data_IF_199094483254
#
_entry.id   IF_199094483254
#
_cell.length_a   1.000
_cell.length_b   1.000
_cell.length_c   1.000
_cell.angle_alpha   90.00
_cell.angle_beta   90.00
_cell.angle_gamma   90.00
#
_symmetry.space_group_name_H-M   'P 1'
#
loop_
_entity.id
_entity.type
_entity.pdbx_description
1 polymer ?
#
# COMPACT_ATOMS: atom_id res chain seq x y z
N UNK A 1 -9.48 1.11 -17.18
CA UNK A 1 -8.81 0.45 -18.95
C UNK A 1 -7.63 -0.22 -17.93
N UNK A 2 -7.55 -1.41 -18.52
CA UNK A 2 -6.81 -2.03 -18.28
C UNK A 2 -5.00 -1.45 -19.10
N UNK A 3 -3.87 -1.73 -18.67
CA UNK A 3 -2.48 -1.52 -19.70
C UNK A 3 -1.58 -2.72 -19.16
N UNK A 4 -0.99 -2.80 -20.05
CA UNK A 4 0.80 -3.75 -19.73
C UNK A 4 1.71 -2.63 -20.10
N UNK A 5 2.89 -2.11 -18.99
CA UNK A 5 3.62 -1.56 -18.97
C UNK A 5 5.08 -2.02 -19.14
N UNK A 6 6.41 -1.83 -19.93
CA UNK A 6 7.46 -2.34 -20.18
C UNK A 6 8.11 -1.55 -18.74
N UNK A 7 9.02 -2.22 -18.44
CA UNK A 7 10.25 -1.88 -17.56
C UNK A 7 11.38 -1.69 -18.34
N UNK A 8 12.51 -0.94 -18.02
CA UNK A 8 14.14 -1.16 -18.50
C UNK A 8 14.55 -2.40 -18.53
N UNK A 9 14.36 -3.15 -17.49
CA UNK A 9 14.96 -4.28 -17.17
C UNK A 9 14.13 -5.64 -17.78
N UNK A 10 13.38 -5.66 -18.46
CA UNK A 10 12.74 -5.98 -19.89
C UNK A 10 11.13 -6.82 -18.59
N UNK A 11 10.96 -6.39 -17.61
CA UNK A 11 9.69 -6.58 -16.72
C UNK A 11 8.68 -6.03 -17.42
N UNK A 12 7.15 -6.79 -17.00
CA UNK A 12 5.83 -6.16 -17.61
C UNK A 12 5.26 -5.79 -16.45
N UNK A 13 4.69 -4.67 -16.15
CA UNK A 13 3.60 -3.82 -15.15
C UNK A 13 2.05 -4.37 -15.66
N UNK A 14 1.45 -5.02 -14.95
CA UNK A 14 -0.04 -4.27 -15.06
C UNK A 14 -0.68 -3.58 -14.29
N UNK A 15 -1.09 -2.42 -15.54
CA UNK A 15 -1.60 -1.32 -14.66
C UNK A 15 -3.37 -0.90 -14.90
N UNK A 16 -4.14 -0.53 -13.92
CA UNK A 16 -5.39 -0.23 -14.18
C UNK A 16 -5.26 1.68 -14.16
N UNK A 17 -5.97 1.82 -14.74
CA UNK A 17 -6.32 3.59 -15.16
C UNK A 17 -7.92 3.85 -15.44
N UNK A 18 -8.52 4.56 -14.30
CA UNK A 18 -9.31 5.02 -13.81
C UNK A 18 -9.95 6.32 -13.25
N UNK A 19 -11.09 6.39 -13.16
CA UNK A 19 -11.31 8.04 -12.93
C UNK A 19 -11.83 8.58 -14.33
N UNK A 20 -11.14 10.01 -13.97
CA UNK A 20 -11.52 11.10 -15.33
C UNK A 20 -9.82 10.93 -15.91
N UNK A 21 -10.05 10.25 -17.57
CA UNK A 21 -9.23 10.32 -18.65
C UNK A 21 -8.42 11.46 -18.49
N UNK A 22 -9.05 12.65 -18.80
CA UNK A 22 -7.97 13.66 -18.68
C UNK A 22 -8.13 14.77 -17.18
N UNK A 23 -8.02 13.90 -16.29
CA UNK A 23 -7.94 14.48 -15.21
C UNK A 23 -5.98 14.25 -14.14
N UNK A 24 -6.07 15.37 -13.41
CA UNK A 24 -4.77 15.14 -12.90
C UNK A 24 -4.55 13.75 -12.08
N UNK A 25 -3.37 13.52 -12.18
CA UNK A 25 -2.57 11.51 -12.05
C UNK A 25 -2.25 11.81 -10.60
N UNK A 26 -3.38 11.13 -10.24
CA UNK A 26 -2.73 9.98 -8.92
C UNK A 26 -2.65 8.62 -8.98
N UNK A 27 -1.23 8.24 -8.53
CA UNK A 27 -0.85 6.82 -8.64
C UNK A 27 -1.02 6.00 -7.06
N UNK A 28 -1.58 4.93 -7.03
CA UNK A 28 -1.47 4.14 -5.76
C UNK A 28 -1.16 3.44 -5.80
N UNK A 29 -0.52 3.14 -5.00
CA UNK A 29 0.15 2.09 -3.86
C UNK A 29 -0.79 1.69 -3.06
N UNK A 30 -1.38 -0.25 -3.45
CA UNK A 30 -2.27 -0.76 -2.63
C UNK A 30 -1.61 -1.36 -1.28
N UNK A 31 -2.28 -1.68 -0.53
CA UNK A 31 -2.05 -2.72 0.84
C UNK A 31 -1.23 -4.09 0.38
N UNK A 32 -1.04 -4.93 1.37
CA UNK A 32 -0.50 -5.82 0.70
C UNK A 32 -1.48 -6.94 1.17
N UNK A 33 -1.98 -7.81 0.50
CA UNK A 33 -1.07 -8.71 -0.75
C UNK A 33 -2.12 -8.38 -1.95
N UNK A 34 -2.67 -6.92 -1.94
CA UNK A 34 -3.61 -6.73 -2.99
C UNK A 34 -3.35 -6.38 -4.35
N UNK A 35 -3.95 -6.74 -5.78
CA UNK A 35 -3.57 -6.14 -6.94
C UNK A 35 -3.77 -4.84 -6.87
N UNK A 36 -3.63 -4.65 -8.24
CA UNK A 36 -3.66 -3.13 -8.76
C UNK A 36 -5.41 -2.32 -8.93
N UNK A 37 -6.50 -3.44 -8.66
CA UNK A 37 -7.74 -3.08 -8.92
C UNK A 37 -8.36 -2.07 -7.81
N UNK A 38 -8.28 -1.15 -7.95
CA UNK A 38 -9.24 0.42 -7.33
C UNK A 38 -10.30 -0.29 -6.94
N UNK A 39 -10.62 0.62 -5.96
CA UNK A 39 -11.90 0.28 -5.00
C UNK A 39 -13.01 1.63 -5.61
N UNK A 40 -14.28 1.35 -6.04
CA UNK A 40 -15.23 1.83 -6.72
C UNK A 40 -15.14 2.99 -6.06
N UNK A 41 -15.69 2.75 -4.54
CA UNK A 41 -15.78 4.60 -4.22
C UNK A 41 -14.41 5.61 -4.08
N UNK A 42 -13.07 5.07 -4.15
CA UNK A 42 -12.15 6.24 -4.47
C UNK A 42 -12.11 6.55 -5.94
N UNK A 43 -12.45 5.76 -7.02
CA UNK A 43 -12.64 6.00 -8.22
C UNK A 43 -13.61 7.13 -8.51
N UNK A 44 -15.00 6.97 -8.02
CA UNK A 44 -16.10 7.92 -8.07
C UNK A 44 -15.61 9.21 -7.35
N UNK A 45 -14.30 9.32 -6.28
CA UNK A 45 -14.51 10.62 -5.67
C UNK A 45 -13.51 11.68 -6.52
N UNK A 46 -12.50 10.12 -6.60
CA UNK A 46 -11.53 10.68 -7.77
C UNK A 46 -12.30 11.32 -8.92
N UNK A 47 -12.70 10.65 -9.66
CA UNK A 47 -13.42 11.25 -10.97
C UNK A 47 -14.36 12.70 -10.30
N UNK A 48 -14.95 12.65 -9.36
CA UNK A 48 -15.72 13.99 -9.35
C UNK A 48 -14.84 15.19 -8.66
N UNK A 49 -13.84 14.86 -8.66
CA UNK A 49 -12.29 15.95 -8.12
C UNK A 49 -11.94 16.31 -9.85
N UNK A 50 -12.03 15.62 -10.99
CA UNK A 50 -11.17 15.66 -11.91
C UNK A 50 -9.54 15.20 -11.62
N UNK A 51 -9.63 14.00 -10.97
CA UNK A 51 -8.13 13.06 -10.68
C UNK A 51 -9.06 11.78 -11.75
N UNK A 52 -7.52 11.46 -12.43
CA UNK A 52 -6.98 9.95 -13.09
C UNK A 52 -6.70 9.40 -12.16
N UNK A 53 -6.99 8.19 -11.70
CA UNK A 53 -6.08 7.40 -10.48
C UNK A 53 -5.37 6.22 -11.60
N UNK A 54 -4.09 5.92 -11.41
CA UNK A 54 -3.25 4.71 -11.49
C UNK A 54 -3.04 3.98 -10.63
N UNK A 55 -3.62 2.77 -10.61
CA UNK A 55 -3.20 1.62 -9.57
C UNK A 55 -1.87 0.38 -10.74
N UNK A 56 -1.36 -0.37 -9.72
CA UNK A 56 -0.97 -1.25 -10.42
C UNK A 56 -0.17 -2.33 -9.90
N UNK A 57 -0.24 -4.07 -10.39
CA UNK A 57 0.54 -4.67 -9.52
C UNK A 57 1.68 -4.36 -9.44
N UNK A 58 2.02 -4.47 -8.27
CA UNK A 58 3.68 -4.55 -7.85
C UNK A 58 4.33 -5.63 -8.30
N UNK A 59 5.62 -5.96 -8.48
CA UNK A 59 6.01 -7.26 -8.74
C UNK A 59 5.89 -8.40 -8.38
N UNK A 60 5.54 -9.39 -8.68
CA UNK A 60 4.80 -10.62 -8.58
C UNK A 60 3.25 -11.00 -7.81
N UNK A 61 2.47 -9.76 -8.07
CA UNK A 61 1.03 -9.98 -7.97
C UNK A 61 0.61 -9.55 -9.46
N UNK A 62 -0.68 -10.21 -9.39
CA UNK A 62 -1.46 -10.27 -10.25
C UNK A 62 -0.92 -10.37 -11.60
N UNK A 63 -1.16 -9.33 -13.08
CA UNK A 63 -0.17 -9.73 -14.38
C UNK A 63 1.33 -9.14 -14.58
N UNK A 64 1.70 -8.34 -12.92
CA UNK A 64 3.19 -8.25 -12.90
C UNK A 64 4.36 -9.14 -12.69
N UNK A 65 5.46 -9.37 -13.88
CA UNK A 65 6.39 -10.04 -13.44
C UNK A 65 6.93 -9.73 -12.42
N UNK A 66 7.61 -10.82 -11.96
CA UNK A 66 8.56 -10.67 -10.18
C UNK A 66 9.42 -9.94 -10.67
N UNK A 67 9.70 -9.46 -9.22
CA UNK A 67 11.24 -8.95 -9.22
C UNK A 67 11.48 -9.47 -8.18
N UNK A 68 12.32 -10.29 -7.65
CA UNK A 68 12.56 -11.05 -6.80
C UNK A 68 13.63 -10.57 -5.75
N UNK A 69 13.90 -10.06 -4.43
CA UNK A 69 14.55 -9.52 -3.75
C UNK A 69 14.27 -8.16 -3.80
N UNK A 70 13.80 -7.55 -4.28
CA UNK A 70 13.49 -6.30 -4.24
C UNK A 70 13.43 -5.65 -2.89
N UNK A 71 13.79 -4.30 -2.99
CA UNK A 71 13.67 -3.45 -1.84
C UNK A 71 12.03 -2.39 -1.72
N UNK A 72 12.05 -1.36 -1.33
CA UNK A 72 10.95 -0.56 -1.47
C UNK A 72 11.04 0.44 -2.39
N UNK A 73 12.88 1.15 -2.39
CA UNK A 73 12.92 1.44 -3.17
C UNK A 73 13.04 1.46 -4.83
N UNK A 74 12.74 -0.15 -4.93
CA UNK A 74 12.50 -0.67 -6.22
C UNK A 74 11.79 -0.18 -6.87
N UNK A 75 10.53 0.06 -6.56
CA UNK A 75 8.69 0.65 -6.85
C UNK A 75 9.23 2.26 -7.58
N UNK A 76 10.27 3.08 -7.45
CA UNK A 76 10.74 3.98 -7.95
C UNK A 76 10.94 3.93 -9.64
N UNK A 77 11.71 2.88 -9.73
CA UNK A 77 11.90 2.04 -11.65
C UNK A 77 10.66 2.25 -12.09
N UNK A 78 9.98 1.11 -11.59
CA UNK A 78 8.29 0.74 -12.11
C UNK A 78 7.44 2.13 -12.32
N UNK A 79 7.15 2.85 -10.96
CA UNK A 79 6.87 4.32 -11.29
C UNK A 79 6.92 4.96 -12.56
N UNK A 80 8.26 5.10 -12.49
CA UNK A 80 9.35 5.88 -13.36
C UNK A 80 8.34 5.23 -15.07
N UNK A 81 8.89 3.72 -14.98
CA UNK A 81 8.21 3.15 -16.74
C UNK A 81 6.86 3.62 -16.79
N UNK A 82 5.73 3.42 -15.78
CA UNK A 82 4.72 3.47 -15.77
C UNK A 82 4.42 5.61 -16.62
N UNK A 83 5.05 6.08 -15.47
CA UNK A 83 4.86 7.66 -16.26
C UNK A 83 5.36 7.81 -17.86
N UNK A 84 6.23 6.92 -17.93
CA UNK A 84 7.05 7.27 -19.38
C UNK A 84 5.80 6.42 -20.50
N UNK A 85 5.52 5.43 -20.07
CA UNK A 85 4.56 4.86 -20.59
C UNK A 85 3.42 5.58 -21.18
N UNK A 86 3.10 6.35 -19.92
CA UNK A 86 1.31 6.85 -19.65
C UNK A 86 1.52 8.60 -20.02
N UNK A 87 2.95 8.82 -20.76
CA UNK A 87 2.99 10.41 -21.20
C UNK A 87 2.54 11.45 -19.69
N UNK A 88 2.94 11.04 -18.27
CA UNK A 88 2.67 11.28 -17.56
C UNK A 88 4.17 11.78 -16.78
N UNK A 89 4.21 13.63 -16.88
CA UNK A 89 5.28 14.19 -16.19
C UNK A 89 5.35 14.56 -15.26
N UNK A 90 3.96 15.14 -15.01
CA UNK A 90 3.93 14.68 -13.08
C UNK A 90 2.85 14.29 -11.99
N UNK A 91 3.14 14.20 -11.42
CA UNK A 91 1.76 13.59 -10.21
C UNK A 91 1.62 13.26 -8.51
N UNK A 92 0.53 13.78 -8.10
CA UNK A 92 0.73 13.16 -6.44
C UNK A 92 0.49 11.62 -6.63
N UNK A 93 0.75 11.04 -5.39
CA UNK A 93 0.23 9.46 -5.29
C UNK A 93 -0.40 9.24 -3.46
N UNK A 94 -1.00 8.43 -3.82
CA UNK A 94 -0.97 7.69 -2.11
C UNK A 94 -0.76 6.23 -2.23
N UNK A 95 -0.52 5.83 -0.55
CA UNK A 95 -0.86 4.53 -0.36
C UNK A 95 -0.94 4.12 0.65
N UNK A 96 -1.96 2.82 1.24
CA UNK A 96 -1.88 2.78 2.05
C UNK A 96 -1.63 1.02 2.45
N UNK A 97 -1.16 0.72 3.79
CA UNK A 97 -0.59 -0.73 4.22
C UNK A 97 1.19 -0.40 4.04
N UNK A 98 0.86 -1.31 3.50
CA UNK A 98 1.98 -2.19 2.91
C UNK A 98 2.65 -1.00 1.94
N UNK A 99 1.60 -0.51 0.95
CA UNK A 99 1.51 0.71 0.36
C UNK A 99 2.28 2.24 0.34
N UNK A 100 2.20 1.96 1.73
CA UNK A 100 2.79 3.55 2.72
C UNK A 100 4.29 3.74 2.31
N UNK A 101 4.97 3.26 2.50
CA UNK A 101 6.44 3.37 2.67
C UNK A 101 6.87 3.22 1.03
N UNK A 102 6.04 2.50 0.09
CA UNK A 102 6.44 2.60 -1.24
C UNK A 102 6.27 4.06 -1.66
N UNK A 103 5.46 4.95 -1.35
CA UNK A 103 4.98 6.27 -1.59
C UNK A 103 5.87 7.00 -1.05
N UNK A 104 6.43 6.71 0.11
CA UNK A 104 7.85 7.57 1.01
C UNK A 104 9.06 7.56 -0.05
N UNK A 105 9.01 6.00 -0.67
CA UNK A 105 10.17 5.90 -1.60
C UNK A 105 10.31 6.93 -3.16
N UNK A 106 9.24 6.64 -3.74
CA UNK A 106 9.10 7.27 -4.55
C UNK A 106 8.86 8.87 -4.13
N UNK A 107 8.33 9.71 -2.93
CA UNK A 107 8.37 10.61 -2.48
C UNK A 107 10.08 11.47 -2.71
N UNK A 108 10.97 10.19 -2.00
CA UNK A 108 12.56 10.88 -2.00
C UNK A 108 13.27 10.35 -3.26
N UNK A 109 12.45 9.69 -4.16
CA UNK A 109 13.61 9.08 -5.10
C UNK A 109 13.31 9.95 -6.24
N UNK A 110 12.03 10.37 -7.01
CA UNK A 110 11.30 10.62 -7.70
C UNK A 110 10.48 12.63 -7.42
N UNK A 111 11.61 13.29 -6.62
CA UNK A 111 11.05 14.11 -6.85
C UNK A 111 10.68 15.10 -8.04
N UNK A 112 11.51 15.33 -9.15
CA UNK A 112 10.98 15.24 -10.40
C UNK A 112 9.81 15.08 -11.01
N UNK A 113 9.12 13.95 -10.68
CA UNK A 113 7.74 13.49 -10.73
C UNK A 113 6.66 13.81 -10.29
N UNK A 114 6.51 13.02 -8.94
CA UNK A 114 6.09 12.83 -7.73
C UNK A 114 6.38 15.07 -7.11
N UNK A 115 4.81 15.14 -7.20
CA UNK A 115 4.76 16.66 -6.13
C UNK A 115 4.10 16.82 -5.23
N UNK A 116 2.99 15.29 -4.77
CA UNK A 116 3.04 15.72 -3.41
C UNK A 116 2.87 13.86 -2.81
N UNK A 117 2.52 13.57 -1.83
CA UNK A 117 2.46 11.67 -1.15
C UNK A 117 1.43 12.17 -0.36
N UNK A 118 0.75 10.73 -0.14
CA UNK A 118 -0.07 10.95 1.04
C UNK A 118 0.29 9.35 1.45
N UNK A 119 1.02 8.93 2.88
CA UNK A 119 1.06 8.04 3.13
C UNK A 119 0.15 7.57 4.70
N UNK A 120 -0.63 5.94 4.27
CA UNK A 120 -1.54 5.85 5.06
C UNK A 120 -1.23 4.54 5.52
N UNK A 121 -1.81 4.58 7.08
CA UNK A 121 -1.18 3.09 7.82
C UNK A 121 -0.22 2.63 7.57
N UNK A 122 1.13 3.03 7.34
CA UNK A 122 2.20 2.68 6.81
C UNK A 122 2.96 2.22 8.17
N UNK A 123 4.30 1.20 7.85
CA UNK A 123 4.97 0.67 8.66
C UNK A 123 6.14 1.66 8.62
N UNK A 124 6.98 1.56 9.86
CA UNK A 124 8.18 2.41 10.01
C UNK A 124 9.15 1.79 9.36
N UNK A 125 10.45 1.79 9.31
CA UNK A 125 11.73 0.72 8.82
C UNK A 125 11.92 -0.33 10.12
N UNK A 126 11.87 -1.24 10.01
CA UNK A 126 12.16 -2.08 10.96
C UNK A 126 13.56 -2.16 11.41
N UNK A 127 13.80 -2.15 12.78
CA UNK A 127 14.91 -1.49 13.74
C UNK A 127 14.94 0.01 13.81
N UNK A 128 14.36 0.34 13.52
CA UNK A 128 14.62 2.04 13.36
C UNK A 128 14.41 2.70 14.91
N UNK A 129 15.48 3.29 15.32
CA UNK A 129 15.60 3.72 16.47
C UNK A 129 14.95 4.25 16.92
N UNK A 130 14.75 4.32 18.11
CA UNK A 130 13.34 4.54 19.23
C UNK A 130 12.19 4.13 18.82
N UNK A 131 11.81 3.10 17.79
CA UNK A 131 10.56 2.55 17.84
C UNK A 131 10.76 1.08 18.19
N UNK A 132 9.31 0.32 19.30
CA UNK A 132 9.12 -0.90 19.36
C UNK A 132 8.28 -1.58 18.25
N UNK A 133 8.69 -1.77 17.51
CA UNK A 133 8.29 -2.15 16.29
C UNK A 133 6.70 -3.00 16.23
N UNK A 134 6.88 -3.61 17.51
CA UNK A 134 6.14 -4.86 17.59
C UNK A 134 5.27 -4.51 18.38
N UNK A 135 5.18 -3.35 19.12
CA UNK A 135 4.32 -2.78 20.12
C UNK A 135 2.79 -2.10 19.95
N UNK A 136 1.88 -3.13 20.12
CA UNK A 136 0.30 -2.70 19.67
C UNK A 136 0.35 -3.75 18.77
N UNK A 137 1.05 -4.87 17.92
CA UNK A 137 0.44 -5.46 16.66
C UNK A 137 -0.14 -7.04 17.27
N UNK A 138 -1.15 -7.39 16.41
CA UNK A 138 -1.66 -8.91 16.15
C UNK A 138 -0.76 -9.46 16.61
N UNK A 139 -0.77 -10.74 17.54
CA UNK A 139 -0.31 -11.70 17.68
C UNK A 139 0.15 -12.25 16.80
N UNK A 140 -0.40 -13.05 15.62
CA UNK A 140 -0.73 -13.71 14.43
C UNK A 140 0.53 -12.61 14.11
N UNK A 141 0.61 -11.58 13.46
CA UNK A 141 1.54 -10.71 12.68
C UNK A 141 3.22 -11.14 13.30
N UNK A 142 2.80 -10.61 14.64
CA UNK A 142 4.53 -10.70 15.28
C UNK A 142 4.96 -12.07 15.07
N UNK A 143 4.13 -12.94 15.15
CA UNK A 143 4.85 -14.24 14.94
C UNK A 143 5.39 -14.46 13.69
N UNK A 144 4.81 -13.81 12.60
CA UNK A 144 4.60 -14.20 11.18
C UNK A 144 5.89 -13.34 11.20
N UNK A 145 6.18 -11.93 11.52
CA UNK A 145 6.99 -11.72 11.60
C UNK A 145 8.86 -11.91 12.10
N UNK A 146 8.39 -12.74 13.02
CA UNK A 146 9.44 -13.24 14.10
C UNK A 146 9.59 -14.36 12.97
N UNK A 147 8.71 -15.05 12.52
CA UNK A 147 9.05 -16.22 11.38
C UNK A 147 9.80 -15.92 10.29
N UNK A 148 9.85 -14.75 9.89
CA UNK A 148 10.33 -14.22 8.67
C UNK A 148 12.11 -14.17 9.25
N UNK A 149 12.39 -13.76 10.35
CA UNK A 149 13.49 -13.08 10.76
C UNK A 149 14.37 -14.65 10.75
N UNK A 150 13.66 -15.76 11.61
CA UNK A 150 14.36 -16.85 12.60
C UNK A 150 14.79 -17.35 11.30
N UNK A 151 13.33 -17.92 10.50
CA UNK A 151 13.75 -18.93 9.97
C UNK A 151 13.10 -18.71 7.95
N UNK A 152 13.25 -18.18 7.58
CA UNK A 152 13.08 -17.16 6.35
C UNK A 152 12.51 -18.52 5.02
N UNK A 153 13.05 -20.02 5.32
CA UNK A 153 12.69 -21.35 4.94
C UNK A 153 11.16 -21.55 5.22
N UNK A 154 10.74 -21.91 6.50
CA UNK A 154 9.46 -21.92 6.72
C UNK A 154 8.76 -20.51 7.00
N UNK A 155 9.07 -19.95 6.91
CA UNK A 155 8.24 -18.35 6.77
C UNK A 155 7.49 -18.60 5.09
N UNK A 156 9.03 -18.64 4.32
CA UNK A 156 8.03 -19.02 2.59
C UNK A 156 7.66 -20.30 2.28
N UNK A 157 7.27 -21.08 3.03
CA UNK A 157 6.66 -22.31 3.24
C UNK A 157 4.95 -21.94 3.59
N UNK A 158 4.99 -21.25 4.84
CA UNK A 158 4.01 -20.69 5.78
C UNK A 158 3.09 -19.62 4.22
N UNK A 159 4.01 -19.02 3.95
CA UNK A 159 3.32 -17.52 2.73
C UNK A 159 2.77 -18.56 1.49
N UNK A 160 3.53 -19.51 1.02
CA UNK A 160 2.70 -20.45 -0.02
C UNK A 160 1.13 -20.86 0.35
N UNK A 161 1.51 -21.68 1.57
CA UNK A 161 0.21 -22.31 2.62
C UNK A 161 -0.99 -21.09 2.61
N UNK A 162 -0.75 -20.25 3.39
CA UNK A 162 -1.45 -19.00 3.34
C UNK A 162 -1.97 -18.18 2.16
N UNK A 163 -1.25 -18.51 1.12
CA UNK A 163 -1.70 -18.27 -0.21
C UNK A 163 -2.72 -19.48 -0.99
N UNK A 164 -2.68 -20.63 -0.65
CA UNK A 164 -3.56 -21.35 -0.83
C UNK A 164 -5.01 -21.48 -0.04
N UNK A 165 -4.92 -21.37 1.02
CA UNK A 165 -6.18 -21.10 2.06
C UNK A 165 -6.59 -19.86 1.96
N UNK A 166 -6.06 -18.52 1.51
CA UNK A 166 -6.94 -17.37 0.86
C UNK A 166 -7.65 -17.69 -0.93
N UNK A 167 -6.81 -18.30 -1.44
CA UNK A 167 -7.64 -18.51 -2.98
C UNK A 167 -8.75 -19.62 -2.90
N UNK A 168 -8.51 -20.61 -2.04
CA UNK A 168 -10.05 -21.54 -1.73
C UNK A 168 -11.02 -20.67 -0.97
N UNK A 169 -10.50 -19.46 -0.01
CA UNK A 169 -11.79 -19.10 0.77
C UNK A 169 -12.72 -18.28 -0.19
N UNK A 170 -13.87 -18.66 0.26
CA UNK A 170 -14.78 -17.27 -0.40
C UNK A 170 -14.83 -15.82 0.05
N UNK A 171 -15.25 -15.42 -0.47
CA UNK A 171 -15.26 -13.89 -0.29
C UNK A 171 -15.78 -12.65 1.31
N UNK A 172 -16.85 -14.45 1.68
CA UNK A 172 -17.53 -14.05 2.91
C UNK A 172 -16.04 -14.50 4.14
N UNK A 173 -15.78 -15.72 3.72
CA UNK A 173 -14.80 -16.51 4.60
C UNK A 173 -13.39 -15.02 4.65
N UNK A 174 -12.98 -14.63 3.66
CA UNK A 174 -11.92 -13.60 3.79
C UNK A 174 -12.10 -12.41 4.41
N UNK A 175 -13.35 -11.96 4.60
CA UNK A 175 -14.28 -10.94 5.60
C UNK A 175 -14.15 -11.51 6.51
N UNK A 176 -14.10 -12.80 6.93
CA UNK A 176 -14.29 -13.19 8.36
C UNK A 176 -13.22 -13.26 9.22
N UNK A 177 -12.26 -13.54 8.06
CA UNK A 177 -10.79 -13.63 8.83
C UNK A 177 -10.36 -11.84 9.31
N UNK A 178 -10.38 -10.97 8.10
CA UNK A 178 -10.38 -9.83 8.52
C UNK A 178 -11.00 -9.46 9.65
N UNK A 179 -12.42 -9.62 9.77
CA UNK A 179 -12.92 -8.96 11.36
C UNK A 179 -12.60 -10.10 12.36
N UNK A 180 -11.91 -11.43 12.33
CA UNK A 180 -11.36 -11.80 13.68
C UNK A 180 -9.73 -11.24 14.12
N UNK A 181 -9.35 -10.48 12.80
CA UNK A 181 -7.80 -9.71 13.35
C UNK A 181 -7.60 -8.18 13.90
N UNK A 182 -9.76 -7.89 13.04
CA UNK A 182 -9.44 -6.35 13.13
C UNK A 182 -9.47 -5.86 14.41
N UNK A 183 -9.06 -4.45 14.74
CA UNK A 183 -10.12 -3.41 15.72
C UNK A 183 -11.48 -3.79 15.70
N UNK A 184 -12.37 -3.68 16.75
CA UNK A 184 -13.65 -3.29 16.85
C UNK A 184 -14.40 -2.45 15.69
N UNK A 185 -13.38 -0.88 15.43
CA UNK A 185 -13.85 0.00 13.98
C UNK A 185 -13.29 -0.56 12.63
N UNK A 186 -12.53 -1.52 12.66
CA UNK A 186 -12.37 -2.01 11.32
C UNK A 186 -13.27 -3.41 10.99
N UNK A 187 -13.66 -3.71 12.07
CA UNK A 187 -14.64 -4.78 11.66
C UNK A 187 -15.74 -4.58 11.19
N UNK A 188 -15.83 -2.99 11.43
CA UNK A 188 -17.49 -2.41 11.54
C UNK A 188 -17.32 -2.13 10.03
N UNK A 189 -16.24 -1.89 9.10
CA UNK A 189 -16.28 -1.23 7.89
C UNK A 189 -16.53 -2.62 7.11
N UNK A 190 -15.85 -3.53 7.38
CA UNK A 190 -15.70 -5.03 6.81
C UNK A 190 -16.69 -5.78 6.65
N UNK A 191 -17.90 -5.66 7.70
CA UNK A 191 -19.24 -5.71 7.90
C UNK A 191 -19.96 -4.68 7.42
N UNK A 192 -19.76 -3.44 6.63
CA UNK A 192 -20.47 -2.61 6.01
C UNK A 192 -20.88 -3.06 4.97
N UNK A 193 -22.06 -2.06 4.35
CA UNK A 193 -22.64 -2.59 2.87
C UNK A 193 -21.47 -1.14 1.76
N UNK A 194 -20.64 -0.81 2.18
CA UNK A 194 -19.42 -0.32 1.52
C UNK A 194 -18.97 -1.08 0.35
N UNK A 195 -19.35 -1.97 0.47
CA UNK A 195 -18.51 -3.04 -0.75
C UNK A 195 -16.58 -3.42 -0.28
N UNK A 196 -16.38 -2.74 0.87
CA UNK A 196 -14.57 -2.88 0.96
C UNK A 196 -14.56 -4.01 0.79
N UNK A 197 -15.37 -5.08 1.87
CA UNK A 197 -15.22 -6.48 1.78
C UNK A 197 -15.02 -7.65 0.56
N UNK A 198 -16.16 -7.01 -0.22
CA UNK A 198 -15.94 -7.96 -1.40
C UNK A 198 -14.68 -7.09 -2.43
N UNK A 199 -14.50 -6.25 -2.54
CA UNK A 199 -13.32 -5.43 -3.12
C UNK A 199 -11.97 -6.15 -2.65
N UNK A 200 -11.94 -5.94 -1.09
CA UNK A 200 -10.43 -6.51 -0.63
C UNK A 200 -10.33 -7.97 -0.80
N UNK A 201 -11.00 -9.26 -1.20
CA UNK A 201 -11.46 -10.75 -1.02
C UNK A 201 -11.12 -10.66 -2.78
N UNK A 202 -11.34 -9.92 -3.65
CA UNK A 202 -11.36 -9.50 -5.10
C UNK A 202 -10.05 -9.18 -5.14
N UNK A 203 -9.42 -7.96 -4.91
CA UNK A 203 -7.79 -7.72 -5.14
C UNK A 203 -7.15 -8.56 -4.56
N UNK A 204 -7.05 -9.81 -3.14
CA UNK A 204 -6.39 -10.59 -2.98
C UNK A 204 -6.33 -12.01 -3.61
N UNK A 205 -7.34 -12.35 -4.29
CA UNK A 205 -7.11 -13.20 -4.98
C UNK A 205 -6.87 -12.73 -6.62
N UNK A 206 -7.01 -12.06 -7.44
CA UNK A 206 -6.27 -11.70 -8.42
C UNK A 206 -4.85 -11.24 -8.27
N UNK A 207 -4.32 -10.64 -7.12
CA UNK A 207 -2.99 -10.16 -6.59
C UNK A 207 -2.24 -12.05 -6.34
N UNK A 208 -2.85 -12.37 -5.79
CA UNK A 208 -2.24 -14.13 -5.74
C UNK A 208 -2.34 -15.26 -6.57
N UNK A 209 -2.96 -15.00 -7.37
CA UNK A 209 -3.35 -16.01 -8.70
C UNK A 209 -2.12 -16.30 -9.17
N UNK A 210 -1.43 -15.53 -9.28
CA UNK A 210 0.39 -16.21 -10.36
C UNK A 210 1.06 -16.84 -9.51
N UNK A 211 0.89 -16.41 -7.85
CA UNK A 211 1.47 -17.23 -6.66
C UNK A 211 2.35 -16.04 -5.51
N UNK A 212 2.40 -16.77 -4.79
CA UNK A 212 2.87 -15.74 -3.37
C UNK A 212 4.51 -15.21 -3.32
N UNK A 213 4.81 -14.75 -4.62
CA UNK A 213 5.93 -14.34 -4.96
C UNK A 213 5.91 -12.56 -4.56
N UNK A 214 5.25 -11.92 -5.00
CA UNK A 214 4.84 -10.79 -4.83
C UNK A 214 4.95 -10.61 -3.36
N UNK A 215 3.94 -11.14 -2.90
CA UNK A 215 4.08 -10.87 -0.84
C UNK A 215 4.56 -11.22 -0.24
N UNK A 216 5.30 -12.57 -0.71
CA UNK A 216 6.77 -12.38 0.48
C UNK A 216 7.96 -11.69 0.12
N UNK A 217 7.98 -11.02 -1.37
CA UNK A 217 9.02 -10.03 -1.48
C UNK A 217 8.30 -8.71 -0.86
N UNK A 218 7.39 -8.53 -0.63
CA UNK A 218 6.63 -7.42 0.16
C UNK A 218 7.09 -7.45 1.44
N UNK A 219 7.04 -8.65 2.25
CA UNK A 219 7.09 -8.80 3.90
C UNK A 219 8.71 -8.48 3.78
N UNK A 220 9.56 -9.17 2.98
CA UNK A 220 10.94 -9.13 3.30
C UNK A 220 11.25 -7.82 2.69
N UNK A 221 10.83 -6.93 1.88
CA UNK A 221 11.29 -5.69 1.55
C UNK A 221 11.35 -4.35 2.87
N UNK A 222 10.08 -4.87 3.51
CA UNK A 222 9.66 -4.13 4.66
C UNK A 222 10.45 -4.34 5.87
N UNK A 223 11.47 -5.64 6.00
CA UNK A 223 11.65 -6.04 6.95
C UNK A 223 13.55 -5.73 6.94
N UNK A 224 14.03 -6.06 5.55
CA UNK A 224 15.22 -5.15 5.46
C UNK A 224 15.25 -3.25 4.79
N UNK A 225 16.81 -3.13 4.86
CA UNK A 225 16.76 -1.63 4.37
C UNK A 225 15.45 -1.31 3.30
N UNK A 226 15.40 -0.39 3.63
CA UNK A 226 14.41 0.49 2.20
C UNK A 226 14.61 0.70 1.49
N UNK A 227 16.52 0.66 0.82
CA UNK A 227 17.11 1.42 -0.39
C UNK A 227 17.31 3.33 -0.41
N UNK A 228 16.41 4.01 0.38
CA UNK A 228 16.46 5.35 0.34
C UNK A 228 16.09 5.86 2.22
N UNK A 229 16.74 6.89 2.10
CA UNK A 229 16.81 7.86 2.86
C UNK A 229 15.44 8.63 3.44
N UNK A 230 14.85 8.78 4.69
CA UNK A 230 13.40 9.58 5.03
C UNK A 230 13.67 11.11 4.96
N UNK A 231 15.02 11.20 4.83
CA UNK A 231 15.62 12.69 5.15
C UNK A 231 16.20 13.48 3.65
N UNK A 232 15.75 12.22 2.46
CA UNK A 232 15.42 12.73 1.22
C UNK A 232 14.32 12.83 0.54
N UNK A 233 13.18 12.97 1.57
CA UNK A 233 11.87 13.33 1.23
C UNK A 233 11.76 14.67 1.26
N UNK A 234 11.54 15.39 -0.05
CA UNK A 234 11.67 17.02 0.07
C UNK A 234 10.06 17.48 -0.27
N UNK A 235 8.93 16.87 -1.40
CA UNK A 235 8.14 17.04 -1.52
C UNK A 235 6.77 17.15 -0.36
N UNK A 236 5.82 17.25 -0.29
CA UNK A 236 4.62 17.44 0.43
C UNK A 236 3.89 15.89 0.70
N UNK A 237 4.00 15.87 2.03
CA UNK A 237 3.85 14.74 2.43
C UNK A 237 2.69 14.92 3.67
N UNK A 238 1.42 13.90 2.83
CA UNK A 238 0.13 13.53 4.33
C UNK A 238 0.56 12.55 4.80
N UNK A 239 1.08 12.65 6.19
CA UNK A 239 0.84 11.02 6.83
C UNK A 239 -0.65 10.86 7.78
N UNK A 240 -1.29 9.61 7.36
CA UNK A 240 -2.12 9.47 8.37
C UNK A 240 -1.96 8.34 8.99
N UNK A 241 -2.52 7.82 10.23
CA UNK A 241 -2.53 7.22 11.10
C UNK A 241 -3.80 6.62 12.68
N UNK A 242 -4.29 5.89 12.25
CA UNK A 242 -5.49 5.65 13.20
C UNK A 242 -4.65 4.62 14.27
N UNK A 243 -5.01 5.39 15.54
CA UNK A 243 -4.48 4.80 16.84
C UNK A 243 -5.18 3.40 17.45
N UNK A 244 -6.23 3.04 16.70
CA UNK A 244 -7.16 1.64 17.15
C UNK A 244 -6.26 0.96 15.97
N UNK A 245 -5.27 1.29 15.29
CA UNK A 245 -5.08 0.07 14.10
C UNK A 245 -3.80 -1.06 14.66
N UNK A 246 -4.02 -2.33 14.52
CA UNK A 246 -3.48 -3.62 14.93
C UNK A 246 -2.79 -4.46 14.53
N UNK A 247 -2.79 -3.75 13.06
CA UNK A 247 -2.09 -4.04 11.91
C UNK A 247 -0.83 -3.73 11.62
N UNK A 248 -1.24 -2.29 11.61
CA UNK A 248 0.22 -1.64 11.36
C UNK A 248 0.05 -0.49 12.83
N UNK A 249 0.82 -0.67 13.82
CA UNK A 249 0.51 -0.47 15.23
C UNK A 249 0.99 1.13 15.16
N UNK A 250 -0.05 1.99 16.21
CA UNK A 250 0.09 3.57 16.32
C UNK A 250 1.56 4.20 16.28
N UNK A 251 2.42 3.60 17.10
CA UNK A 251 3.74 3.95 17.14
C UNK A 251 4.06 3.97 15.79
N UNK A 252 4.11 3.43 14.50
CA UNK A 252 4.87 3.65 13.21
C UNK A 252 4.44 4.69 12.91
N UNK A 253 3.14 5.59 12.84
CA UNK A 253 2.36 6.38 12.43
C UNK A 253 3.44 7.60 13.31
N UNK A 254 3.10 7.62 14.21
CA UNK A 254 4.23 8.76 15.88
C UNK A 254 5.27 8.89 15.62
N UNK A 255 6.23 7.79 15.03
CA UNK A 255 7.41 7.69 14.78
C UNK A 255 7.85 8.26 13.21
N UNK A 256 6.86 7.83 12.47
CA UNK A 256 6.80 8.62 10.57
C UNK A 256 6.98 9.74 11.10
N UNK A 257 5.89 10.72 11.78
CA UNK A 257 5.29 11.70 12.02
C UNK A 257 6.12 12.89 12.40
N UNK A 258 7.94 11.63 13.10
CA UNK A 258 8.73 12.87 13.99
C UNK A 258 10.18 13.07 12.54
N UNK A 259 10.13 11.73 11.73
CA UNK A 259 11.07 11.21 10.99
C UNK A 259 10.72 11.74 9.63
N UNK A 260 9.70 11.89 9.14
CA UNK A 260 9.62 12.82 7.50
C UNK A 260 9.88 14.75 7.83
N UNK A 261 10.57 15.12 6.83
CA UNK A 261 11.03 16.46 7.07
C UNK A 261 9.72 16.94 6.72
N UNK A 262 9.04 18.20 7.49
CA UNK A 262 7.80 18.92 6.65
C UNK A 262 6.67 18.25 6.47
N UNK A 263 6.50 17.14 7.20
CA UNK A 263 4.93 15.96 7.07
C UNK A 263 3.96 16.97 7.55
N UNK A 264 2.70 16.60 7.28
CA UNK A 264 1.48 17.09 7.72
C UNK A 264 1.14 15.89 8.07
N UNK A 265 1.19 15.76 9.45
CA UNK A 265 0.67 14.56 10.30
C UNK A 265 -0.55 14.52 10.82
N UNK A 266 -1.82 13.71 10.30
CA UNK A 266 -3.05 13.68 10.91
C UNK A 266 -3.23 11.80 11.60
N UNK A 267 -2.76 11.88 13.34
CA UNK A 267 -2.84 10.86 14.14
C UNK A 267 -4.15 11.02 14.51
N UNK A 268 -4.93 10.15 13.91
CA UNK A 268 -6.56 10.07 14.18
C UNK A 268 -6.76 9.10 15.71
N UNK A 269 -7.42 9.59 16.82
CA UNK A 269 -7.34 8.76 18.00
C UNK A 269 -8.87 7.66 17.69
N UNK A 270 -9.83 7.98 16.31
CA UNK A 270 -10.74 7.53 16.53
C UNK A 270 -10.98 6.44 15.20
N UNK A 271 -9.63 5.97 14.47
CA UNK A 271 -9.07 5.23 13.31
C UNK A 271 -8.77 4.43 13.79
N UNK A 272 -8.88 3.13 12.86
CA UNK A 272 -7.78 2.16 12.45
C UNK A 272 -7.03 1.75 11.22
N UNK A 273 -7.21 0.81 11.15
CA UNK A 273 -6.44 0.37 9.82
C UNK A 273 -7.31 0.60 8.54
N UNK A 274 -8.52 0.31 8.56
CA UNK A 274 -9.50 0.11 6.95
C UNK A 274 -10.41 1.25 7.16
N UNK A 275 -10.50 1.71 8.60
CA UNK A 275 -11.06 2.85 8.56
C UNK A 275 -10.66 4.45 7.80
N UNK A 276 -9.26 4.10 7.38
CA UNK A 276 -8.18 5.40 7.05
C UNK A 276 -8.86 5.14 5.33
N UNK A 277 -8.68 3.56 4.63
CA UNK A 277 -9.28 3.64 3.49
C UNK A 277 -10.60 4.23 3.22
N UNK A 278 -11.28 3.64 4.32
CA UNK A 278 -12.98 3.74 3.65
C UNK A 278 -13.43 5.11 3.96
N UNK A 279 -12.88 5.99 4.84
CA UNK A 279 -13.56 6.90 5.52
C UNK A 279 -13.02 8.40 4.77
N UNK A 280 -11.28 8.11 5.02
CA UNK A 280 -10.37 9.34 4.35
C UNK A 280 -9.89 9.95 3.24
N UNK A 281 -9.63 8.53 2.54
CA UNK A 281 -9.31 8.51 1.05
C UNK A 281 -10.42 10.19 0.09
N UNK A 282 -11.17 10.52 0.51
CA UNK A 282 -11.66 11.71 0.27
C UNK A 282 -11.25 13.05 0.54
N UNK A 283 -10.74 12.98 1.79
CA UNK A 283 -9.70 13.89 2.07
C UNK A 283 -8.33 13.98 1.49
N UNK A 284 -7.99 12.65 1.29
CA UNK A 284 -6.31 12.44 0.78
C UNK A 284 -6.26 12.99 -0.54
N UNK A 285 -7.62 13.31 -1.87
CA UNK A 285 -7.73 13.23 -2.68
C UNK A 285 -8.07 14.55 -2.48
N UNK A 286 -9.00 15.35 -2.03
CA UNK A 286 -8.99 16.93 -1.46
C UNK A 286 -7.45 17.49 -1.31
N UNK A 287 -6.64 17.04 -0.45
CA UNK A 287 -5.62 17.25 -0.32
C UNK A 287 -4.24 17.44 -1.27
N UNK A 288 -4.26 16.23 -2.02
CA UNK A 288 -3.44 16.26 -2.98
C UNK A 288 -3.79 17.21 -4.27
N UNK A 289 -5.13 17.05 -4.57
CA UNK A 289 -5.61 18.13 -5.98
C UNK A 289 -5.50 19.72 -5.30
N UNK A 290 -5.24 19.84 -4.16
CA UNK A 290 -4.73 21.44 -3.94
C UNK A 290 -3.17 21.78 -4.50
N UNK A 291 -2.21 20.46 -4.93
CA UNK A 291 -1.40 20.14 -4.78
C UNK A 291 -0.45 19.74 -6.52
N UNK A 292 -1.54 19.35 -7.27
CA UNK A 292 -1.44 18.75 -8.61
C UNK A 292 -1.49 20.33 -9.23
#
# INVERSE_FOLDING_TARGET
MERVVRTSDGRTLAVEDAGDPAGRVVLVHEGTPCSRHLYGPWVADAAGRGLRLIGYDRPGYGGSTPHPGRSIADCAGDVRAICTALEIDRLAMWGWSGGGAHVLACAALLPDLVVAAASLASLAPYGAEGLDYFAGMGQDDVDETRLVLTDPQAARAKTDKDREGLLAASASEVAQGFVSMSAPIDAAVVRGEGGMASWMAYAIHDGLAPGSQGWWDDGRAHLDPWGFELADVTVPVLLLHGAQDNFVPFGHGQWLATHIPGVEARLLDNDGHLTLAEHHIGDVHAWLSERL
#
